data_IF_588824408231
#
_entry.id   IF_588824408231
#
_cell.length_a   1.000
_cell.length_b   1.000
_cell.length_c   1.000
_cell.angle_alpha   90.00
_cell.angle_beta   90.00
_cell.angle_gamma   90.00
#
_symmetry.space_group_name_H-M   'P 1'
#
loop_
_entity.id
_entity.type
_entity.pdbx_description
1 polymer ?
#
# COMPACT_ATOMS: atom_id res chain seq x y z
N UNK A 1 -5.70 31.98 -29.08
CA UNK A 1 -4.38 31.11 -28.60
C UNK A 1 -4.30 29.78 -28.79
N UNK A 2 -4.18 29.20 -29.89
CA UNK A 2 -3.72 27.50 -29.74
C UNK A 2 -3.12 26.75 -29.40
N UNK A 3 -3.49 26.05 -28.98
CA UNK A 3 -3.08 24.44 -28.07
C UNK A 3 -2.30 24.07 -29.21
N UNK A 4 -1.23 23.96 -29.60
CA UNK A 4 -1.10 22.70 -30.20
C UNK A 4 -0.80 21.72 -29.05
N UNK A 5 -1.46 20.48 -29.55
CA UNK A 5 -1.29 19.46 -28.89
C UNK A 5 -0.54 18.64 -30.19
N UNK A 6 1.01 17.75 -30.03
CA UNK A 6 1.48 17.05 -30.59
C UNK A 6 1.03 15.92 -29.82
N UNK A 7 0.56 14.95 -30.65
CA UNK A 7 0.34 13.33 -30.06
C UNK A 7 1.41 12.38 -30.54
N UNK A 8 1.67 12.50 -29.50
CA UNK A 8 3.10 11.14 -29.19
C UNK A 8 2.70 10.10 -29.68
N UNK A 9 2.98 9.16 -30.73
CA UNK A 9 2.51 7.85 -30.94
C UNK A 9 3.92 6.93 -30.49
N UNK A 10 3.94 6.45 -29.97
CA UNK A 10 5.32 5.31 -29.43
C UNK A 10 6.17 4.72 -30.10
N UNK A 11 5.11 4.37 -31.72
CA UNK A 11 5.30 3.22 -32.63
C UNK A 11 6.25 4.28 -33.36
N UNK A 12 6.89 5.46 -33.51
CA UNK A 12 7.87 6.22 -34.42
C UNK A 12 8.73 5.71 -34.19
N UNK A 13 9.75 6.20 -33.11
CA UNK A 13 11.13 6.05 -32.47
C UNK A 13 11.33 4.86 -32.18
N UNK A 14 12.56 4.22 -33.05
CA UNK A 14 13.65 3.50 -32.47
C UNK A 14 13.92 3.68 -31.23
N UNK A 15 14.21 2.84 -30.80
CA UNK A 15 14.57 2.42 -29.00
C UNK A 15 16.14 2.94 -28.83
N UNK A 16 16.86 3.29 -29.87
CA UNK A 16 18.17 3.63 -29.85
C UNK A 16 18.55 5.60 -29.53
N UNK A 17 17.63 6.29 -29.15
CA UNK A 17 18.21 7.30 -28.47
C UNK A 17 17.78 7.72 -27.34
N UNK A 18 19.56 7.44 -26.21
CA UNK A 18 19.32 7.28 -24.85
C UNK A 18 18.85 8.94 -24.29
N UNK A 19 18.29 9.87 -25.20
CA UNK A 19 17.83 10.92 -24.73
C UNK A 19 16.35 11.02 -25.00
N UNK A 20 15.98 10.01 -25.05
CA UNK A 20 14.18 10.10 -25.29
C UNK A 20 14.07 8.81 -24.20
N UNK A 21 14.06 9.13 -23.16
CA UNK A 21 13.50 8.72 -22.14
C UNK A 21 12.26 9.69 -21.81
N UNK A 22 11.20 9.14 -22.01
CA UNK A 22 9.52 9.39 -21.98
C UNK A 22 9.26 9.47 -20.38
N UNK A 23 9.40 10.82 -20.24
CA UNK A 23 8.77 10.95 -18.41
C UNK A 23 7.64 9.83 -17.63
N UNK A 24 7.12 9.06 -18.48
CA UNK A 24 6.08 7.86 -18.56
C UNK A 24 6.77 6.55 -18.14
N UNK A 25 7.64 6.46 -18.82
CA UNK A 25 8.99 5.54 -18.80
C UNK A 25 8.73 4.45 -17.63
N UNK A 26 8.56 3.04 -17.55
CA UNK A 26 8.56 2.27 -16.32
C UNK A 26 7.19 2.78 -15.15
N UNK A 27 6.43 3.18 -15.64
CA UNK A 27 5.08 3.75 -15.08
C UNK A 27 3.93 2.93 -15.84
N UNK A 28 3.13 2.71 -14.86
CA UNK A 28 1.41 2.29 -15.26
C UNK A 28 0.76 2.77 -14.48
N UNK A 29 -0.57 2.57 -14.99
CA UNK A 29 -1.54 3.57 -14.12
C UNK A 29 -2.93 1.87 -14.00
N UNK A 30 -3.28 1.90 -13.38
CA UNK A 30 -4.77 1.16 -12.94
C UNK A 30 -5.71 1.96 -12.53
N UNK A 31 -6.91 2.05 -13.61
CA UNK A 31 -8.42 2.92 -12.97
C UNK A 31 -9.13 2.01 -11.77
N UNK A 32 -8.84 3.30 -10.82
CA UNK A 32 -9.40 3.00 -9.75
C UNK A 32 -10.95 3.92 -9.06
N UNK A 33 -11.87 3.14 -8.62
CA UNK A 33 -13.07 4.03 -8.31
C UNK A 33 -12.62 5.17 -7.32
N UNK A 34 -12.03 4.93 -6.42
CA UNK A 34 -12.01 5.33 -5.29
C UNK A 34 -10.83 6.57 -5.54
N UNK A 35 -9.73 6.14 -5.69
CA UNK A 35 -8.21 6.76 -5.79
C UNK A 35 -8.41 7.38 -7.54
N UNK A 36 -9.02 7.37 -8.42
CA UNK A 36 -9.13 7.59 -10.22
C UNK A 36 -7.61 6.64 -10.54
N UNK A 37 -6.58 7.01 -10.21
CA UNK A 37 -5.48 6.36 -10.92
C UNK A 37 -4.42 5.86 -9.51
N UNK A 38 -4.53 4.41 -9.69
CA UNK A 38 -2.88 4.00 -8.83
C UNK A 38 -1.90 3.79 -9.74
N UNK A 39 -0.77 4.80 -9.50
CA UNK A 39 0.34 4.55 -10.21
C UNK A 39 1.13 3.18 -9.97
N UNK A 40 1.60 2.80 -10.97
CA UNK A 40 2.53 1.74 -10.40
C UNK A 40 3.44 1.21 -11.30
N UNK A 41 4.57 0.86 -10.72
CA UNK A 41 6.25 0.54 -11.23
C UNK A 41 6.13 -0.81 -12.51
N UNK A 42 6.75 -0.14 -14.23
CA UNK A 42 6.40 -2.25 -14.76
C UNK A 42 8.17 -1.43 -15.12
N UNK A 43 8.48 -2.42 -15.93
CA UNK A 43 10.04 -2.50 -16.40
C UNK A 43 10.30 -1.40 -17.69
N UNK A 44 11.50 -0.47 -17.16
CA UNK A 44 11.54 0.61 -18.36
C UNK A 44 12.46 -0.20 -19.29
N UNK A 45 12.97 -1.23 -19.44
CA UNK A 45 13.52 -2.25 -20.59
C UNK A 45 12.87 -3.38 -20.31
N UNK A 46 12.25 -4.15 -21.07
CA UNK A 46 11.74 -5.76 -21.37
C UNK A 46 12.67 -6.57 -21.35
N UNK A 47 13.70 -5.79 -22.19
CA UNK A 47 15.31 -6.83 -21.95
C UNK A 47 15.78 -6.74 -20.75
N UNK A 48 15.72 -6.09 -19.99
CA UNK A 48 16.29 -6.37 -18.52
C UNK A 48 15.50 -6.68 -17.45
N UNK A 49 15.46 -7.71 -16.92
CA UNK A 49 15.04 -8.81 -16.05
C UNK A 49 14.91 -7.63 -14.52
N UNK A 50 14.28 -6.81 -14.56
CA UNK A 50 13.46 -5.70 -13.85
C UNK A 50 12.80 -6.08 -12.48
N UNK A 51 12.85 -6.20 -11.68
CA UNK A 51 11.79 -6.74 -10.42
C UNK A 51 11.13 -5.51 -10.08
N UNK A 52 9.20 -5.35 -10.72
CA UNK A 52 9.27 -4.00 -10.26
C UNK A 52 7.91 -4.45 -9.47
N UNK A 53 6.73 -3.41 -8.93
CA UNK A 53 5.69 -4.05 -8.12
C UNK A 53 4.65 -4.27 -9.34
N UNK A 54 4.55 -4.39 -10.27
CA UNK A 54 3.79 -5.34 -11.66
C UNK A 54 4.18 -6.51 -11.48
N UNK A 55 5.16 -7.33 -11.08
CA UNK A 55 6.13 -8.19 -11.00
C UNK A 55 5.25 -8.67 -9.94
N UNK A 56 4.98 -8.29 -8.39
CA UNK A 56 4.71 -8.46 -7.68
C UNK A 56 2.56 -8.67 -7.88
N UNK A 57 2.23 -8.17 -8.29
CA UNK A 57 0.88 -7.52 -8.82
C UNK A 57 0.40 -8.84 -9.53
N UNK A 58 1.10 -9.06 -10.61
CA UNK A 58 0.87 -10.12 -11.71
C UNK A 58 1.39 -11.48 -10.99
N UNK A 59 2.36 -11.74 -9.53
CA UNK A 59 2.05 -12.66 -9.12
C UNK A 59 0.98 -13.80 -8.47
N UNK A 60 1.29 -14.84 -8.60
CA UNK A 60 0.23 -16.04 -8.30
C UNK A 60 -0.84 -15.62 -6.94
N UNK A 61 0.08 -15.38 -5.84
CA UNK A 61 0.00 -14.51 -4.78
C UNK A 61 -1.13 -13.85 -4.58
N UNK A 62 -0.61 -12.57 -5.21
CA UNK A 62 -1.78 -11.80 -5.42
C UNK A 62 -3.36 -11.56 -6.42
N UNK A 63 -2.51 -12.69 -7.48
CA UNK A 63 -3.86 -12.80 -8.15
C UNK A 63 -4.77 -13.32 -7.72
N UNK A 64 -4.62 -14.33 -6.77
CA UNK A 64 -5.58 -15.19 -5.51
C UNK A 64 -6.53 -13.77 -5.26
N UNK A 65 -5.65 -13.11 -5.01
CA UNK A 65 -6.76 -12.06 -3.97
C UNK A 65 -8.13 -11.40 -4.73
N UNK A 66 -7.95 -11.76 -6.19
CA UNK A 66 -9.29 -11.13 -6.96
C UNK A 66 -10.38 -12.28 -6.93
N UNK A 67 -10.60 -13.31 -5.71
CA UNK A 67 -11.13 -14.46 -6.20
C UNK A 67 -11.89 -14.31 -4.47
N UNK A 68 -11.21 -13.58 -3.59
CA UNK A 68 -11.72 -13.13 -2.26
C UNK A 68 -12.03 -11.88 -1.85
N UNK A 69 -13.55 -12.39 -1.62
CA UNK A 69 -14.52 -11.31 -1.37
C UNK A 69 -14.24 -10.23 -0.11
N UNK A 70 -14.24 -8.78 -0.56
CA UNK A 70 -14.03 -7.93 0.67
C UNK A 70 -14.64 -7.58 2.04
N UNK A 71 -16.17 -8.32 1.60
CA UNK A 71 -17.34 -8.06 2.55
C UNK A 71 -18.05 -9.46 3.09
N UNK A 72 -17.18 -10.23 2.39
CA UNK A 72 -18.12 -11.94 2.49
C UNK A 72 -19.47 -12.18 2.25
N UNK A 73 -19.98 -12.63 3.06
CA UNK A 73 -21.71 -12.70 2.89
C UNK A 73 -22.33 -11.01 2.97
N UNK A 74 -21.99 -10.09 3.11
CA UNK A 74 -22.56 -8.98 3.29
C UNK A 74 -22.90 -8.61 2.11
N UNK A 75 -22.45 -9.40 0.98
CA UNK A 75 -22.36 -8.97 -0.56
C UNK A 75 -24.50 -9.40 -1.08
N UNK A 76 -24.46 -10.36 0.06
CA UNK A 76 -25.59 -11.15 -0.47
C UNK A 76 -26.92 -9.85 -0.08
N UNK A 77 -26.66 -9.25 1.08
CA UNK A 77 -27.69 -8.13 1.72
C UNK A 77 -27.25 -6.94 0.73
N UNK A 78 -25.97 -6.00 0.30
CA UNK A 78 -25.34 -5.29 -0.47
C UNK A 78 -24.96 -6.12 -1.94
N UNK A 79 -25.75 -6.09 -2.87
CA UNK A 79 -25.63 -6.78 -4.35
C UNK A 79 -24.40 -6.21 -4.88
N UNK A 80 -24.02 -4.62 -5.04
CA UNK A 80 -23.06 -4.24 -5.42
C UNK A 80 -21.35 -4.15 -4.40
N UNK A 81 -21.37 -4.80 -3.53
CA UNK A 81 -20.08 -5.30 -2.64
C UNK A 81 -19.29 -6.33 -3.28
N UNK A 82 -19.20 -6.32 -4.21
CA UNK A 82 -18.81 -7.71 -5.19
C UNK A 82 -17.04 -7.72 -5.11
N UNK A 83 -16.48 -6.62 -4.55
CA UNK A 83 -15.26 -5.99 -4.45
C UNK A 83 -13.91 -6.98 -3.66
N UNK A 84 -13.05 -7.34 -4.37
CA UNK A 84 -12.55 -8.11 -4.10
C UNK A 84 -11.00 -7.58 -3.59
N UNK A 85 -10.27 -8.62 -2.30
CA UNK A 85 -8.86 -7.89 -1.85
C UNK A 85 -7.95 -7.78 -2.55
N UNK A 86 -7.90 -8.11 -3.50
CA UNK A 86 -7.02 -7.65 -4.60
C UNK A 86 -7.22 -5.80 -4.64
N UNK A 87 -8.69 -5.43 -5.09
CA UNK A 87 -8.95 -3.91 -5.31
C UNK A 87 -8.23 -3.37 -4.49
N UNK A 88 -8.52 -3.68 -3.39
CA UNK A 88 -8.02 -3.27 -1.57
C UNK A 88 -6.89 -3.12 -1.42
N UNK A 89 -5.85 -4.14 -1.76
CA UNK A 89 -4.96 -4.16 -1.83
C UNK A 89 -4.18 -3.04 -2.75
N UNK A 90 -4.43 -3.18 -3.92
CA UNK A 90 -3.86 -1.94 -4.32
C UNK A 90 -4.31 -0.25 -4.11
N UNK A 91 -5.19 -0.21 -3.46
CA UNK A 91 -5.71 1.15 -3.05
C UNK A 91 -4.61 1.43 -1.72
N UNK A 92 -4.46 0.12 -1.02
CA UNK A 92 -3.99 0.60 0.35
C UNK A 92 -2.08 0.57 -0.14
N UNK A 93 -1.98 0.07 -1.32
CA UNK A 93 -0.38 0.31 -1.67
C UNK A 93 -0.06 1.97 -2.37
N UNK A 94 -1.28 2.42 -2.90
CA UNK A 94 -1.19 3.86 -3.33
C UNK A 94 -1.57 4.74 -2.24
N UNK A 95 -2.11 4.50 -1.21
CA UNK A 95 -2.44 5.51 0.23
C UNK A 95 -1.47 5.12 1.12
N UNK A 96 -0.41 3.96 0.78
CA UNK A 96 0.89 3.81 1.68
C UNK A 96 2.01 4.95 0.94
N UNK A 97 1.63 4.78 -0.22
CA UNK A 97 2.93 5.42 -1.07
C UNK A 97 3.06 7.23 -1.08
N UNK A 98 1.36 7.72 -0.94
CA UNK A 98 0.81 8.92 -0.83
C UNK A 98 1.01 9.56 0.69
N UNK A 99 1.15 8.77 1.89
CA UNK A 99 1.52 8.66 3.26
C UNK A 99 3.37 9.13 3.36
N UNK A 100 3.61 7.80 2.86
CA UNK A 100 5.36 8.39 2.43
C UNK A 100 5.97 9.21 2.60
N UNK A 101 5.32 9.98 1.20
CA UNK A 101 5.69 11.39 0.68
C UNK A 101 5.50 12.30 1.76
N UNK A 102 4.61 12.37 2.61
CA UNK A 102 4.03 13.09 3.14
C UNK A 102 4.89 12.95 4.33
N UNK A 103 5.00 12.10 5.03
CA UNK A 103 5.59 11.61 6.63
C UNK A 103 7.09 11.59 6.37
N UNK A 104 7.62 11.45 5.65
CA UNK A 104 9.14 11.22 5.04
C UNK A 104 9.75 12.44 5.68
N UNK A 105 9.63 13.93 5.46
CA UNK A 105 10.47 15.41 5.76
C UNK A 105 10.28 15.10 7.56
N UNK A 106 9.17 14.70 8.07
CA UNK A 106 9.15 14.45 9.31
C UNK A 106 9.79 13.11 10.02
N UNK A 107 9.52 12.09 9.32
CA UNK A 107 10.53 10.79 10.04
C UNK A 107 11.99 11.18 9.98
N UNK A 108 12.63 11.39 8.69
CA UNK A 108 13.75 12.09 8.34
C UNK A 108 14.44 13.17 9.69
N UNK A 109 13.75 14.17 9.72
CA UNK A 109 13.93 15.08 11.08
C UNK A 109 14.27 14.14 12.49
N UNK A 110 13.24 13.04 12.77
CA UNK A 110 13.43 12.24 14.04
C UNK A 110 14.28 11.36 14.21
N UNK A 111 14.79 10.81 13.22
CA UNK A 111 15.69 9.57 13.17
C UNK A 111 16.32 9.56 11.63
N UNK A 112 17.92 10.13 11.85
CA UNK A 112 19.00 10.28 10.95
C UNK A 112 19.30 9.13 10.45
N UNK A 113 18.97 7.85 10.83
CA UNK A 113 19.14 6.16 10.58
C UNK A 113 17.97 5.69 9.34
N UNK A 114 17.38 7.37 8.79
CA UNK A 114 16.15 6.69 8.42
C UNK A 114 16.48 6.82 6.76
N UNK A 115 16.16 5.58 5.84
CA UNK A 115 16.89 5.38 4.17
C UNK A 115 16.22 6.11 3.91
N UNK A 116 16.26 6.37 2.10
CA UNK A 116 15.73 7.58 0.95
C UNK A 116 14.37 7.25 0.97
N UNK A 117 13.79 9.02 0.90
CA UNK A 117 12.70 8.98 -0.02
C UNK A 117 11.92 7.97 -0.56
N UNK A 118 12.65 7.38 -1.65
CA UNK A 118 12.35 6.54 -2.35
C UNK A 118 12.05 4.97 -1.92
N UNK A 119 13.38 4.93 -1.08
CA UNK A 119 13.03 3.67 -0.12
C UNK A 119 12.18 3.17 0.68
N UNK A 120 12.23 4.14 1.76
CA UNK A 120 10.81 4.60 2.23
C UNK A 120 9.44 4.35 1.42
N UNK A 121 8.81 5.06 0.15
CA UNK A 121 8.09 5.03 -0.65
C UNK A 121 7.77 3.97 -0.80
N UNK A 122 8.73 3.31 -1.24
CA UNK A 122 8.55 1.74 -1.90
C UNK A 122 8.30 0.38 -0.80
N UNK A 123 8.80 0.78 0.12
CA UNK A 123 8.46 -0.26 1.61
C UNK A 123 7.45 -0.13 1.96
N UNK A 124 6.96 1.13 2.30
CA UNK A 124 5.57 1.00 2.37
C UNK A 124 4.50 0.97 1.61
N UNK A 125 4.60 0.97 0.22
CA UNK A 125 4.01 0.46 -0.84
C UNK A 125 3.61 -0.79 -1.24
N UNK A 126 4.88 -1.77 -0.72
CA UNK A 126 4.84 -3.20 -1.10
C UNK A 126 4.25 -3.74 0.30
N UNK A 127 4.62 -2.85 1.45
CA UNK A 127 3.90 -3.34 3.02
C UNK A 127 2.36 -3.06 2.42
N UNK A 128 1.91 -2.25 1.98
CA UNK A 128 0.71 -1.56 1.72
C UNK A 128 -0.42 -2.73 0.43
N UNK A 129 0.97 -3.26 -0.50
CA UNK A 129 0.38 -4.19 -1.69
C UNK A 129 0.03 -5.34 -1.09
N UNK A 130 0.80 -5.81 -0.06
CA UNK A 130 0.96 -7.39 0.61
C UNK A 130 0.60 -7.21 1.88
N UNK A 131 -0.05 -6.43 2.54
CA UNK A 131 -0.65 -6.72 4.02
C UNK A 131 -1.70 -7.78 3.76
N UNK A 132 -2.96 -7.89 3.23
CA UNK A 132 -3.54 -9.01 2.87
C UNK A 132 -3.29 -9.99 2.30
N UNK A 133 -2.18 -10.39 1.46
CA UNK A 133 -2.24 -11.37 0.76
C UNK A 133 -1.81 -12.37 1.12
N UNK A 134 -1.86 -12.97 2.71
CA UNK A 134 -2.25 -13.77 3.60
C UNK A 134 -3.93 -14.28 4.30
N UNK A 135 -4.81 -14.07 3.46
CA UNK A 135 -5.88 -14.46 3.73
C UNK A 135 -6.53 -15.26 2.71
N UNK A 136 -7.37 -15.88 3.57
CA UNK A 136 -7.73 -16.75 3.14
C UNK A 136 -9.29 -16.66 2.51
N UNK A 137 -10.22 -17.50 2.09
CA UNK A 137 -11.34 -17.76 1.47
C UNK A 137 -12.32 -17.58 2.81
N UNK A 138 -13.55 -16.23 2.69
CA UNK A 138 -14.09 -15.77 3.91
C UNK A 138 -13.26 -14.90 4.24
N UNK A 139 -12.10 -14.39 4.24
CA UNK A 139 -11.39 -13.48 4.68
C UNK A 139 -11.18 -13.58 6.87
N UNK A 140 -11.42 -12.50 7.69
CA UNK A 140 -11.38 -13.11 9.10
C UNK A 140 -12.41 -13.99 9.14
N UNK A 141 -13.33 -14.72 8.68
CA UNK A 141 -13.95 -15.65 9.46
C UNK A 141 -13.26 -17.10 9.22
N UNK A 142 -12.31 -16.61 8.19
CA UNK A 142 -11.68 -18.19 8.09
C UNK A 142 -10.40 -17.97 8.71
N UNK A 143 -9.65 -16.98 9.35
CA UNK A 143 -8.97 -17.01 10.40
C UNK A 143 -9.40 -17.35 12.00
N UNK A 144 -10.61 -17.04 11.87
CA UNK A 144 -11.38 -17.19 13.52
C UNK A 144 -11.65 -18.57 13.52
N UNK A 145 -12.22 -19.46 12.48
CA UNK A 145 -13.02 -20.92 12.47
C UNK A 145 -12.30 -21.82 12.34
N UNK A 146 -10.83 -22.13 11.48
CA UNK A 146 -10.00 -22.52 11.04
C UNK A 146 -8.64 -22.42 11.21
N UNK A 147 -8.29 -21.43 11.19
CA UNK A 147 -6.37 -21.18 10.90
C UNK A 147 -6.43 -20.94 12.80
N UNK A 148 -7.39 -20.62 13.83
CA UNK A 148 -7.24 -20.26 14.81
C UNK A 148 -6.89 -22.05 15.93
N UNK A 149 -7.07 -22.80 15.04
CA UNK A 149 -6.94 -24.21 15.32
C UNK A 149 -5.38 -24.35 15.44
N UNK A 150 -5.04 -23.71 14.18
CA UNK A 150 -3.23 -24.16 13.91
C UNK A 150 -2.85 -23.11 15.44
N UNK A 151 -3.37 -21.79 15.45
CA UNK A 151 -2.38 -20.65 16.21
C UNK A 151 -2.21 -19.85 15.37
N UNK A 152 -2.71 -19.97 13.66
CA UNK A 152 -2.14 -18.93 12.79
C UNK A 152 -2.98 -17.82 12.44
N UNK A 153 -2.52 -16.87 12.21
CA UNK A 153 -3.40 -16.03 11.08
C UNK A 153 -3.08 -15.21 9.75
N UNK A 154 -4.26 -14.94 9.32
CA UNK A 154 -3.76 -14.48 7.87
C UNK A 154 -2.67 -13.87 7.98
N UNK A 155 -2.27 -12.84 8.75
CA UNK A 155 -1.34 -11.49 9.16
C UNK A 155 0.12 -13.03 8.87
N UNK A 156 -0.07 -13.91 10.13
CA UNK A 156 0.92 -14.56 9.84
C UNK A 156 1.85 -15.78 8.47
N UNK A 157 0.36 -16.25 7.86
CA UNK A 157 0.55 -16.63 6.83
C UNK A 157 1.12 -15.84 5.97
N UNK A 158 0.85 -14.09 5.84
CA UNK A 158 1.10 -13.31 5.29
C UNK A 158 2.50 -13.33 4.70
N UNK A 159 3.11 -13.31 6.22
CA UNK A 159 4.76 -12.82 6.68
C UNK A 159 5.26 -14.35 5.90
N UNK A 160 4.66 -15.03 5.73
CA UNK A 160 5.44 -16.27 5.22
C UNK A 160 5.58 -16.54 3.70
N UNK A 161 4.38 -15.80 3.32
CA UNK A 161 4.60 -15.28 1.40
C UNK A 161 4.92 -14.35 1.06
N UNK A 162 5.19 -13.97 2.27
CA UNK A 162 6.24 -12.93 1.44
C UNK A 162 7.69 -12.92 1.49
N UNK A 163 7.70 -13.24 2.71
CA UNK A 163 9.69 -13.43 3.31
C UNK A 163 10.35 -15.13 2.26
N UNK A 164 9.04 -16.43 2.03
CA UNK A 164 9.73 -17.41 1.57
C UNK A 164 9.17 -17.48 -0.01
N UNK A 165 8.06 -17.08 -0.64
CA UNK A 165 7.34 -16.95 -1.75
C UNK A 165 8.14 -15.93 -2.37
N UNK A 166 7.72 -14.27 -1.92
CA UNK A 166 7.83 -13.46 -2.60
C UNK A 166 9.20 -12.82 -2.61
N UNK A 167 10.36 -13.02 -1.54
CA UNK A 167 11.24 -12.42 -1.00
C UNK A 167 12.49 -12.29 -2.33
N UNK A 168 12.53 -13.31 -2.91
CA UNK A 168 13.86 -13.32 -3.55
C UNK A 168 12.81 -11.85 -4.46
N UNK A 169 11.89 -11.78 -5.35
CA UNK A 169 11.72 -10.37 -6.05
C UNK A 169 11.60 -9.19 -5.28
N UNK A 170 11.03 -9.48 -4.11
CA UNK A 170 10.74 -8.36 -3.12
C UNK A 170 12.45 -7.84 -3.08
N UNK A 171 13.52 -8.09 -2.80
CA UNK A 171 14.80 -7.85 -2.41
C UNK A 171 15.17 -7.43 -4.01
N UNK A 172 14.90 -8.12 -4.74
CA UNK A 172 15.55 -7.47 -6.59
C UNK A 172 14.96 -5.93 -6.54
N UNK A 173 14.22 -5.27 -5.83
CA UNK A 173 12.99 -4.46 -6.39
C UNK A 173 14.53 -2.98 -5.77
N UNK A 174 14.50 -1.86 -6.73
CA UNK A 174 15.57 -1.05 -6.45
C UNK A 174 14.87 0.49 -6.89
N UNK A 175 13.85 0.30 -6.79
CA UNK A 175 13.06 1.86 -6.97
C UNK A 175 11.54 1.98 -6.37
N UNK A 176 11.53 2.95 -6.42
CA UNK A 176 9.85 3.59 -6.25
C UNK A 176 9.59 4.54 -7.51
N UNK A 177 8.16 4.67 -7.55
CA UNK A 177 7.43 5.64 -8.83
C UNK A 177 8.47 6.73 -8.72
N UNK A 178 8.99 7.31 -7.50
CA UNK A 178 9.56 8.69 -7.09
C UNK A 178 11.23 8.65 -8.43
N UNK A 179 11.30 7.36 -8.14
CA UNK A 179 12.71 7.18 -8.14
C UNK A 179 13.52 6.54 -7.94
N UNK A 180 14.91 5.83 -8.37
CA UNK A 180 15.64 4.60 -8.00
C UNK A 180 16.50 4.98 -6.32
N UNK A 181 16.56 3.89 -5.84
CA UNK A 181 17.13 4.07 -4.47
C UNK A 181 18.48 4.68 -4.03
N UNK A 182 18.53 5.61 -2.77
CA UNK A 182 20.13 5.37 -2.99
C UNK A 182 20.96 4.54 -3.08
N UNK A 183 22.02 4.82 -3.28
CA UNK A 183 23.18 3.91 -3.25
C UNK A 183 23.61 3.39 -2.55
N UNK A 184 23.90 1.93 -2.41
CA UNK A 184 24.07 0.71 -1.49
C UNK A 184 22.19 0.29 -0.96
N UNK A 185 21.66 0.76 -1.14
CA UNK A 185 20.23 0.75 -0.72
C UNK A 185 19.51 -0.95 -1.27
N UNK A 186 19.17 -1.49 -0.41
CA UNK A 186 18.45 -2.68 -1.06
C UNK A 186 17.17 -2.73 -0.04
N UNK A 187 16.55 -3.57 -0.84
CA UNK A 187 14.45 -3.34 -0.08
C UNK A 187 15.12 -4.96 0.77
N UNK A 188 14.29 -5.31 1.46
CA UNK A 188 14.25 -6.35 2.07
C UNK A 188 12.74 -6.59 2.66
N UNK A 189 12.63 -7.90 1.99
CA UNK A 189 11.43 -8.80 2.20
C UNK A 189 11.19 -8.81 3.55
N UNK A 190 11.79 -9.14 4.93
CA UNK A 190 11.83 -9.25 6.14
C UNK A 190 10.78 -7.89 6.40
N UNK A 191 11.69 -6.68 5.86
CA UNK A 191 10.94 -5.57 7.06
C UNK A 191 9.61 -5.03 6.19
N UNK A 192 9.66 -5.50 4.83
CA UNK A 192 8.24 -5.52 4.69
C UNK A 192 7.38 -6.62 5.32
N UNK A 193 7.50 -7.56 5.63
CA UNK A 193 6.38 -8.44 6.49
C UNK A 193 6.69 -8.25 7.94
N UNK A 194 7.76 -7.01 8.03
CA UNK A 194 7.25 -6.99 9.76
C UNK A 194 6.33 -5.98 9.80
N UNK A 195 5.97 -4.74 8.82
CA UNK A 195 4.98 -3.85 8.72
C UNK A 195 3.94 -4.31 9.07
N UNK A 196 3.49 -5.55 8.75
CA UNK A 196 1.99 -6.20 8.67
C UNK A 196 1.23 -6.92 9.25
N UNK A 197 2.41 -7.09 10.33
CA UNK A 197 1.88 -8.36 11.55
C UNK A 197 2.32 -7.66 12.45
N UNK A 198 1.97 -7.05 13.60
CA UNK A 198 2.42 -7.62 15.17
C UNK A 198 3.35 -8.41 15.54
N UNK A 199 4.05 -7.89 16.52
CA UNK A 199 5.78 -8.80 16.83
C UNK A 199 5.14 -9.86 17.81
N UNK A 200 6.19 -10.45 17.96
CA UNK A 200 5.42 -11.42 18.94
C UNK A 200 6.69 -10.31 20.79
N UNK A 201 5.73 -10.71 21.65
CA UNK A 201 6.22 -10.48 22.57
C UNK A 201 7.72 -10.59 22.99
N UNK A 202 8.73 -9.33 22.82
CA UNK A 202 9.93 -9.31 22.78
C UNK A 202 10.93 -9.51 21.18
N UNK A 203 10.30 -9.08 20.09
CA UNK A 203 10.65 -9.22 19.31
C UNK A 203 10.77 -7.39 18.84
N UNK A 204 9.87 -6.51 19.31
CA UNK A 204 10.40 -4.86 18.82
C UNK A 204 11.13 -4.32 18.92
N UNK A 205 12.44 -4.90 19.82
CA UNK A 205 13.84 -4.00 19.79
C UNK A 205 14.69 -4.32 18.66
N UNK A 206 14.00 -5.52 17.73
CA UNK A 206 15.38 -5.95 16.92
C UNK A 206 15.41 -5.42 15.87
N UNK A 207 14.47 -4.25 15.52
CA UNK A 207 14.26 -3.59 14.34
C UNK A 207 14.54 -2.46 14.44
N UNK A 208 15.38 -1.34 13.57
CA UNK A 208 15.93 -0.09 13.78
C UNK A 208 14.45 0.91 13.73
N UNK A 209 14.67 1.99 14.83
CA UNK A 209 13.74 2.49 15.23
C UNK A 209 12.92 3.17 14.51
N UNK A 210 13.49 4.15 12.89
CA UNK A 210 12.66 4.49 12.02
C UNK A 210 11.44 3.59 11.02
N UNK A 211 11.69 2.20 11.16
CA UNK A 211 11.02 0.92 10.73
C UNK A 211 10.02 0.41 11.75
N UNK A 212 10.12 1.21 12.97
CA UNK A 212 9.51 0.88 14.12
C UNK A 212 8.01 1.75 13.99
N UNK A 213 8.30 3.27 13.95
CA UNK A 213 7.77 4.51 13.96
C UNK A 213 6.51 3.91 12.86
N UNK A 214 7.17 3.84 11.44
CA UNK A 214 6.52 3.83 10.01
C UNK A 214 5.45 2.42 10.10
N UNK A 215 5.68 1.75 11.07
CA UNK A 215 4.50 0.53 11.54
C UNK A 215 3.16 1.10 12.05
N UNK A 216 3.25 2.44 12.76
CA UNK A 216 2.22 2.96 13.21
C UNK A 216 1.54 3.33 12.45
N UNK A 217 1.63 3.00 10.36
CA UNK A 217 0.41 3.48 10.01
C UNK A 217 -0.02 2.02 9.15
N UNK A 218 0.21 0.92 10.14
CA UNK A 218 -0.50 -0.24 9.63
C UNK A 218 -0.86 -0.90 11.15
N UNK A 219 -0.47 -0.15 12.16
CA UNK A 219 -1.42 -0.32 13.71
C UNK A 219 -1.49 0.94 14.37
N UNK A 220 -3.11 1.07 13.93
CA UNK A 220 -3.42 2.32 14.97
C UNK A 220 -4.88 2.65 15.18
N UNK A 221 -5.35 3.99 15.10
CA UNK A 221 -6.82 3.94 15.10
C UNK A 221 -7.34 4.33 13.69
N UNK A 222 -6.09 4.98 13.03
CA UNK A 222 -6.40 5.21 11.90
C UNK A 222 -4.79 4.79 11.02
N UNK A 223 -5.25 3.58 9.61
CA UNK A 223 -3.78 2.95 8.94
C UNK A 223 -4.58 3.14 7.34
N UNK A 224 -3.06 3.18 6.60
CA UNK A 224 -3.28 2.82 5.62
C UNK A 224 -4.29 1.93 4.79
N UNK A 225 -4.34 0.93 5.52
CA UNK A 225 -5.64 -0.27 5.04
C UNK A 225 -7.34 0.32 5.53
N UNK A 226 -7.09 0.97 6.56
CA UNK A 226 -8.76 1.42 6.93
C UNK A 226 -8.61 2.62 6.31
N UNK A 227 -7.75 3.61 5.44
CA UNK A 227 -8.60 4.69 5.61
C UNK A 227 -8.61 4.39 3.62
N UNK A 228 -7.91 3.08 3.18
CA UNK A 228 -8.92 2.41 1.96
C UNK A 228 -10.51 1.56 2.00
N UNK A 229 -10.33 0.77 2.95
CA UNK A 229 -11.63 -0.30 2.94
C UNK A 229 -12.52 1.03 3.37
N UNK A 230 -12.29 1.63 4.36
CA UNK A 230 -13.53 2.40 5.03
C UNK A 230 -13.98 3.23 3.45
N UNK A 231 -13.74 3.95 2.82
CA UNK A 231 -14.00 4.64 1.28
C UNK A 231 -14.41 3.35 0.58
N UNK A 232 -14.01 2.47 0.36
CA UNK A 232 -14.05 1.67 -0.37
C UNK A 232 -15.30 0.80 -0.72
N UNK A 233 -15.25 0.22 1.14
CA UNK A 233 -16.79 0.03 1.58
C UNK A 233 -18.00 1.21 1.20
N UNK A 234 -17.79 1.85 1.90
CA UNK A 234 -19.10 2.85 1.61
C UNK A 234 -19.17 3.40 0.02
N UNK A 235 -18.38 3.29 -0.78
CA UNK A 235 -18.94 3.28 -2.15
C UNK A 235 -19.68 2.23 -2.74
N UNK A 236 -19.00 0.72 -2.35
CA UNK A 236 -19.04 -0.17 -2.97
C UNK A 236 -21.10 -1.03 -2.59
N UNK A 237 -20.52 -0.27 -1.19
CA UNK A 237 -22.47 -0.35 -0.78
C UNK A 237 -23.54 0.83 -0.76
N UNK A 238 -23.11 1.83 -1.48
CA UNK A 238 -23.88 2.80 -1.56
C UNK A 238 -24.35 4.00 -0.47
N UNK A 239 -23.74 3.56 0.53
CA UNK A 239 -23.67 4.31 1.93
C UNK A 239 -23.46 5.54 1.69
N UNK A 240 -22.05 6.37 1.73
CA UNK A 240 -21.77 7.31 1.25
C UNK A 240 -20.10 7.86 0.72
N UNK A 241 -20.06 8.22 -0.57
CA UNK A 241 -18.87 8.64 -0.74
C UNK A 241 -18.01 10.22 0.16
N UNK A 242 -18.82 10.83 0.83
CA UNK A 242 -18.48 12.22 1.12
C UNK A 242 -17.85 12.21 2.59
N UNK A 243 -17.75 10.55 3.41
CA UNK A 243 -17.40 10.42 4.50
C UNK A 243 -16.06 10.61 5.17
N UNK A 244 -14.77 10.87 4.26
CA UNK A 244 -13.51 11.02 5.12
C UNK A 244 -12.74 11.75 4.01
N UNK A 245 -12.10 12.85 5.01
CA UNK A 245 -11.06 14.00 4.10
C UNK A 245 -9.86 13.52 4.09
N UNK A 246 -9.36 12.62 3.18
CA UNK A 246 -8.27 11.60 4.03
C UNK A 246 -7.16 12.68 3.45
N UNK A 247 -7.06 13.48 2.62
CA UNK A 247 -5.90 14.48 1.74
C UNK A 247 -6.00 15.56 3.66
N UNK A 248 -7.03 15.90 4.02
CA UNK A 248 -7.05 16.63 5.29
C UNK A 248 -5.82 16.29 6.41
N UNK A 249 -6.09 14.98 6.32
CA UNK A 249 -5.83 13.54 7.78
C UNK A 249 -4.65 13.33 7.30
N UNK A 250 -4.28 13.43 6.32
CA UNK A 250 -2.47 12.91 5.73
C UNK A 250 -1.77 14.71 5.96
N UNK A 251 -2.22 15.63 5.38
CA UNK A 251 -1.66 16.86 4.98
C UNK A 251 -1.32 17.08 6.62
N UNK A 252 -2.10 16.95 7.81
CA UNK A 252 -1.69 17.20 9.87
C UNK A 252 -1.06 16.03 9.93
N UNK A 253 -1.02 14.70 9.79
CA UNK A 253 -0.12 13.68 10.07
C UNK A 253 1.16 13.40 9.84
N UNK A 254 1.95 13.65 11.13
CA UNK A 254 3.47 13.86 11.02
C UNK A 254 4.25 12.72 11.82
N UNK A 255 5.07 12.80 11.55
CA UNK A 255 6.21 11.91 12.96
C UNK A 255 6.84 13.52 14.09
N UNK A 256 6.82 12.58 15.39
CA UNK A 256 7.16 13.50 16.42
C UNK A 256 8.18 12.39 16.90
N UNK A 257 9.38 12.37 18.10
CA UNK A 257 10.09 11.64 18.64
C UNK A 257 9.29 10.74 19.54
N UNK A 258 7.81 10.93 19.98
CA UNK A 258 6.50 9.98 20.32
C UNK A 258 6.43 8.78 19.23
N UNK A 259 6.08 9.43 18.24
CA UNK A 259 5.69 8.74 17.17
C UNK A 259 4.60 9.39 16.02
N UNK A 260 3.77 8.67 15.59
CA UNK A 260 2.83 8.95 14.56
C UNK A 260 1.88 10.20 15.11
N UNK A 261 1.77 11.30 15.24
CA UNK A 261 1.09 12.63 15.34
C UNK A 261 -0.04 13.22 14.59
N UNK A 262 -1.00 13.73 15.30
CA UNK A 262 -2.16 14.57 14.30
C UNK A 262 -1.97 15.47 14.78
N UNK A 263 -1.65 16.86 13.56
CA UNK A 263 -1.94 18.08 14.44
C UNK A 263 -3.37 18.64 15.22
N UNK A 264 -3.50 19.67 15.73
CA UNK A 264 -4.67 19.95 16.28
C UNK A 264 -5.77 19.98 15.33
N UNK A 265 -5.54 20.85 14.26
CA UNK A 265 -6.45 21.15 12.99
C UNK A 265 -7.08 20.05 11.78
N UNK A 266 -6.04 18.60 11.95
CA UNK A 266 -6.69 17.63 11.81
C UNK A 266 -7.89 16.71 12.80
N UNK A 267 -8.10 17.32 13.83
CA UNK A 267 -9.10 16.14 14.66
C UNK A 267 -10.62 15.83 14.09
N UNK A 268 -10.81 17.06 13.41
CA UNK A 268 -12.02 17.23 12.48
C UNK A 268 -12.47 16.20 11.25
N UNK A 269 -10.93 15.93 10.55
CA UNK A 269 -10.66 15.12 9.47
C UNK A 269 -10.76 13.47 10.24
N UNK A 270 -9.91 13.37 11.55
CA UNK A 270 -10.13 12.53 11.99
C UNK A 270 -11.22 11.63 13.12
N UNK A 271 -12.55 12.73 13.15
CA UNK A 271 -13.35 12.83 13.70
C UNK A 271 -14.38 12.11 12.71
N UNK A 272 -14.43 13.35 10.74
CA UNK A 272 -15.10 12.42 10.20
C UNK A 272 -14.76 10.68 10.02
N UNK A 273 -13.52 10.69 9.71
CA UNK A 273 -12.99 8.94 9.55
C UNK A 273 -13.71 8.10 10.24
N UNK A 274 -13.77 8.52 11.80
CA UNK A 274 -14.11 7.50 12.75
C UNK A 274 -15.29 7.05 12.82
N UNK A 275 -16.40 8.44 13.00
CA UNK A 275 -17.59 8.18 12.41
C UNK A 275 -18.39 7.57 11.44
N UNK A 276 -17.44 7.51 10.21
CA UNK A 276 -17.57 6.79 9.11
C UNK A 276 -17.28 5.30 9.34
N UNK A 277 -16.10 5.34 10.01
CA UNK A 277 -16.37 3.72 10.09
C UNK A 277 -16.71 2.94 11.17
N UNK A 278 -17.14 3.61 12.36
CA UNK A 278 -18.52 3.37 12.89
C UNK A 278 -19.59 3.06 12.36
N UNK A 279 -20.09 3.65 11.58
CA UNK A 279 -21.52 3.55 11.04
C UNK A 279 -21.46 2.27 9.54
N UNK A 280 -20.22 1.90 8.91
CA UNK A 280 -19.89 0.76 8.31
C UNK A 280 -19.89 -0.24 9.59
N UNK A 281 -20.25 -0.85 10.46
CA UNK A 281 -19.88 -1.56 11.67
C UNK A 281 -21.64 -2.02 11.90
N UNK A 282 -22.34 -0.85 12.11
CA UNK A 282 -23.41 -0.91 12.83
C UNK A 282 -24.50 -0.86 11.79
#
# INVERSE_FOLDING_TARGET
MIFCFVYYKQDIMKKTDPAHQNVYDGMALIADPIHQYILFTVPVDKSVDEITEKTLIDSPWLQRLRRIYQLQSARWVYPAAEHSRFQHSLGTMHMAGEFAKSIYPSLSSVDKNVPSCNYVEELLRLAGLLHDVGHGPYGHFFDDNFLSDWGLTHETVGQNIIVRKLGVDINRVRRSPAGVFARGEVMDARRVAFLIKMPEAGEEGKQPRWLQMLRQLFTGVYTVDNLDYVQRDAYMTGFSLDMVDIPRLRYYTFFTKEGLTLHQSGISALGRFLNARLNLYT
#
